data_IF_027747795807
#
_entry.id   IF_027747795807
#
_cell.length_a   1.000
_cell.length_b   1.000
_cell.length_c   1.000
_cell.angle_alpha   90.00
_cell.angle_beta   90.00
_cell.angle_gamma   90.00
#
_symmetry.space_group_name_H-M   'P 1'
#
loop_
_entity.id
_entity.type
_entity.pdbx_description
1 polymer ?
#
# COMPACT_ATOMS: atom_id res chain seq x y z
N UNK A 1 -11.43 16.08 17.20
CA UNK A 1 -10.01 15.99 17.18
C UNK A 1 -9.65 16.94 16.23
N UNK A 2 -8.36 17.21 16.00
CA UNK A 2 -8.29 18.29 14.94
C UNK A 2 -8.00 17.47 13.75
N UNK A 3 -8.36 18.09 12.29
CA UNK A 3 -8.17 17.22 11.12
C UNK A 3 -7.14 17.65 10.52
N UNK A 4 -6.02 16.73 10.82
CA UNK A 4 -4.63 16.88 9.96
C UNK A 4 -4.62 16.79 8.81
N UNK A 5 -5.31 15.86 8.31
CA UNK A 5 -5.36 15.35 6.48
C UNK A 5 -6.66 15.76 5.80
N UNK A 6 -7.11 16.92 6.68
CA UNK A 6 -8.68 17.27 5.40
C UNK A 6 -8.02 17.84 3.97
N UNK A 7 -8.84 17.27 3.17
CA UNK A 7 -8.43 17.72 1.93
C UNK A 7 -7.48 16.82 1.25
N UNK A 8 -6.69 15.86 1.89
CA UNK A 8 -5.87 14.90 1.27
C UNK A 8 -6.42 13.39 0.88
N UNK A 9 -5.79 12.87 -0.09
CA UNK A 9 -6.54 11.69 -0.84
C UNK A 9 -5.18 10.43 -0.31
N UNK A 10 -5.70 9.75 0.44
CA UNK A 10 -4.79 8.44 0.51
C UNK A 10 -5.21 6.93 -0.04
N UNK A 11 -4.81 6.29 -0.06
CA UNK A 11 -4.61 4.90 -0.84
C UNK A 11 -3.71 3.81 -0.43
N UNK A 12 -4.36 3.47 0.69
CA UNK A 12 -3.70 2.24 1.29
C UNK A 12 -4.44 0.32 1.22
N UNK A 13 -2.97 -0.30 0.67
CA UNK A 13 -3.22 -1.34 0.02
C UNK A 13 -3.37 -2.33 1.38
N UNK A 14 -3.87 -3.44 0.82
CA UNK A 14 -4.32 -4.59 1.98
C UNK A 14 -5.12 -4.25 2.96
N UNK A 15 -5.89 -3.20 3.25
CA UNK A 15 -6.77 -2.62 3.78
C UNK A 15 -8.17 -2.91 4.50
N UNK A 16 -8.54 -3.99 3.79
CA UNK A 16 -9.50 -5.11 4.26
C UNK A 16 -9.56 -5.22 5.71
N UNK A 17 -8.55 -5.41 6.01
CA UNK A 17 -8.12 -5.73 7.71
C UNK A 17 -6.74 -5.53 8.47
N UNK A 18 -6.81 -6.29 10.10
CA UNK A 18 -5.86 -5.91 10.50
C UNK A 18 -4.79 -4.62 10.28
N UNK A 19 -3.49 -4.41 9.96
CA UNK A 19 -2.97 -3.13 10.53
C UNK A 19 -3.47 -2.05 9.32
N UNK A 20 -3.91 -2.28 7.72
CA UNK A 20 -4.58 -1.83 6.98
C UNK A 20 -5.35 -1.10 6.94
N UNK A 21 -6.28 -1.80 7.87
CA UNK A 21 -8.09 -1.59 7.78
C UNK A 21 -7.40 -0.63 8.97
N UNK A 22 -7.06 -0.43 10.29
CA UNK A 22 -6.68 0.49 11.30
C UNK A 22 -6.19 1.88 10.66
N UNK A 23 -4.93 1.73 10.07
CA UNK A 23 -4.54 2.74 8.88
C UNK A 23 -5.32 3.58 8.02
N UNK A 24 -6.06 3.26 7.42
CA UNK A 24 -6.97 3.51 6.67
C UNK A 24 -8.36 4.07 7.69
N UNK A 25 -9.18 3.42 8.41
CA UNK A 25 -9.76 4.18 9.38
C UNK A 25 -9.27 5.63 10.02
N UNK A 26 -7.92 5.69 10.74
CA UNK A 26 -7.53 6.29 11.24
C UNK A 26 -6.78 7.46 10.42
N UNK A 27 -6.76 7.74 9.23
CA UNK A 27 -6.54 8.47 8.25
C UNK A 27 -8.46 9.23 7.82
N UNK A 28 -8.96 8.41 7.74
CA UNK A 28 -10.82 9.15 6.96
C UNK A 28 -10.85 9.46 8.84
N UNK A 29 -10.45 9.30 9.58
CA UNK A 29 -10.81 10.27 11.08
C UNK A 29 -10.01 11.32 11.34
N UNK A 30 -8.86 11.43 10.30
CA UNK A 30 -8.05 12.78 10.41
C UNK A 30 -8.35 13.27 9.42
N UNK A 31 -9.65 13.16 8.41
CA UNK A 31 -9.98 13.67 7.35
C UNK A 31 -9.50 13.84 5.95
N UNK A 32 -8.34 12.80 5.72
CA UNK A 32 -8.44 12.17 4.51
C UNK A 32 -9.60 10.96 3.59
N UNK A 33 -9.51 11.75 2.39
CA UNK A 33 -10.75 10.45 1.62
C UNK A 33 -9.66 9.27 1.25
N UNK A 34 -10.38 8.04 1.35
CA UNK A 34 -9.88 6.97 0.86
C UNK A 34 -10.01 5.82 0.35
N UNK A 35 -8.84 5.58 -0.49
CA UNK A 35 -9.28 4.41 -1.12
C UNK A 35 -9.05 3.23 -0.24
N UNK A 36 -9.58 2.26 -0.31
CA UNK A 36 -9.56 1.01 0.28
C UNK A 36 -9.19 0.02 -0.09
N UNK A 37 -8.04 -0.17 -0.58
CA UNK A 37 -7.79 -1.15 -1.68
C UNK A 37 -7.43 -3.27 -1.26
N UNK A 38 -8.37 -4.16 -1.32
CA UNK A 38 -8.07 -5.47 -0.74
C UNK A 38 -9.07 -6.68 -1.82
N UNK A 39 -7.94 -6.99 -2.62
CA UNK A 39 -8.78 -7.98 -3.07
C UNK A 39 -9.40 -9.34 -2.72
N UNK A 40 -9.72 -9.32 -1.09
CA UNK A 40 -10.65 -10.46 -0.51
C UNK A 40 -10.15 -11.48 -0.49
N UNK A 41 -8.21 -11.51 -0.67
CA UNK A 41 -7.82 -13.14 -0.35
C UNK A 41 -7.52 -13.42 1.24
N UNK A 42 -7.63 -14.55 1.73
CA UNK A 42 -7.21 -14.40 3.19
C UNK A 42 -5.24 -14.42 3.06
N UNK A 43 -4.55 -14.39 4.60
CA UNK A 43 -3.27 -14.19 4.71
C UNK A 43 -2.49 -15.07 3.70
N UNK A 44 -2.81 -16.01 3.64
CA UNK A 44 -1.65 -17.19 2.65
C UNK A 44 -1.82 -16.42 0.80
N UNK A 45 -2.68 -15.83 1.12
CA UNK A 45 -3.09 -15.21 -0.36
C UNK A 45 -4.18 -16.09 -1.36
N UNK A 46 -4.69 -16.77 -0.73
CA UNK A 46 -5.71 -17.49 -1.36
C UNK A 46 -7.17 -17.32 -0.71
N UNK A 47 -8.57 -17.96 -1.67
CA UNK A 47 -9.70 -17.43 -0.98
C UNK A 47 -10.38 -16.50 -1.66
N UNK A 48 -11.25 -16.42 -1.17
CA UNK A 48 -12.21 -15.64 -1.80
C UNK A 48 -12.96 -14.86 -0.70
N UNK A 49 -13.03 -13.70 -0.11
CA UNK A 49 -13.49 -13.05 0.83
C UNK A 49 -14.03 -11.86 0.38
N UNK A 50 -15.04 -11.43 -0.47
CA UNK A 50 -15.86 -10.98 -1.56
C UNK A 50 -16.16 -9.28 -0.56
N UNK A 51 -16.06 -8.90 0.47
CA UNK A 51 -16.63 -7.69 0.89
C UNK A 51 -15.49 -7.45 1.93
N UNK A 52 -14.47 -7.48 2.02
CA UNK A 52 -14.05 -6.87 3.31
C UNK A 52 -13.40 -5.54 3.27
N UNK A 53 -12.83 -4.70 1.80
CA UNK A 53 -12.70 -3.90 1.63
C UNK A 53 -13.99 -2.66 1.44
N UNK A 54 -15.03 -3.33 1.07
CA UNK A 54 -16.62 -2.33 1.32
C UNK A 54 -17.22 -2.43 2.76
N UNK A 55 -16.79 -3.24 4.00
CA UNK A 55 -16.91 -3.41 5.15
C UNK A 55 -16.28 -2.37 6.11
N UNK A 56 -15.11 -1.90 5.51
CA UNK A 56 -14.18 -0.84 5.98
C UNK A 56 -15.14 0.56 5.19
N UNK A 57 -15.22 0.71 4.12
CA UNK A 57 -15.61 1.37 2.94
C UNK A 57 -17.09 2.16 3.87
N UNK A 58 -17.91 1.20 4.08
CA UNK A 58 -19.06 1.36 5.02
C UNK A 58 -18.85 2.49 6.30
N UNK A 59 -17.70 1.57 7.47
CA UNK A 59 -17.82 1.68 8.74
C UNK A 59 -16.90 3.21 8.58
N UNK A 60 -16.48 3.54 7.46
CA UNK A 60 -15.70 4.85 7.20
C UNK A 60 -16.95 5.73 6.88
N UNK A 61 -17.47 5.39 6.30
CA UNK A 61 -19.10 6.38 5.51
C UNK A 61 -19.84 6.77 6.89
N UNK A 62 -19.86 5.27 7.71
CA UNK A 62 -20.39 5.92 9.09
C UNK A 62 -20.23 6.76 10.13
N UNK A 63 -18.87 7.16 10.81
CA UNK A 63 -18.16 7.71 10.90
C UNK A 63 -18.09 9.28 10.27
N UNK A 64 -19.15 9.51 8.75
CA UNK A 64 -18.91 10.64 8.56
C UNK A 64 -17.48 11.38 7.72
N UNK A 65 -16.90 9.62 7.21
CA UNK A 65 -15.77 10.12 6.18
C UNK A 65 -15.80 10.05 5.10
N UNK A 66 -15.00 9.81 3.65
CA UNK A 66 -14.87 9.79 2.45
C UNK A 66 -14.40 8.63 1.76
N UNK A 67 -14.84 7.30 1.57
CA UNK A 67 -14.16 6.42 1.14
C UNK A 67 -14.73 5.52 -0.33
N UNK A 68 -13.87 4.72 -0.83
CA UNK A 68 -14.38 4.00 -1.97
C UNK A 68 -13.50 2.80 -2.01
N UNK A 69 -13.94 1.42 -2.57
CA UNK A 69 -13.62 0.36 -2.46
C UNK A 69 -12.59 0.36 -3.73
N UNK A 70 -11.95 -0.29 -3.73
CA UNK A 70 -10.85 -1.39 -4.49
C UNK A 70 -10.36 -2.68 -4.88
N UNK A 71 -10.53 -3.61 -5.34
CA UNK A 71 -10.46 -4.93 -5.67
C UNK A 71 -8.74 -5.39 -6.39
N UNK A 72 -8.40 -4.50 -6.86
CA UNK A 72 -7.32 -5.29 -7.78
C UNK A 72 -6.08 -5.59 -6.95
N UNK A 73 -5.85 -7.05 -7.62
CA UNK A 73 -3.76 -7.28 -7.07
C UNK A 73 -3.14 -6.21 -6.96
N UNK A 74 -2.03 -5.84 -6.32
CA UNK A 74 -0.80 -5.13 -6.07
C UNK A 74 0.32 -5.73 -6.85
N UNK A 75 0.46 -6.87 -7.23
CA UNK A 75 1.28 -8.02 -7.69
C UNK A 75 1.01 -7.75 -9.17
N UNK A 76 -0.10 -7.43 -9.44
CA UNK A 76 -0.64 -6.89 -11.30
C UNK A 76 0.25 -5.79 -11.38
N UNK A 77 1.09 -5.58 -12.62
CA UNK A 77 1.56 -4.03 -12.72
C UNK A 77 -0.08 -3.03 -13.27
N UNK A 78 -1.23 -3.57 -13.99
CA UNK A 78 -1.83 -2.83 -14.32
C UNK A 78 -3.11 -2.87 -13.39
N UNK A 79 -3.21 -3.55 -12.64
CA UNK A 79 -4.05 -3.55 -11.19
C UNK A 79 -3.79 -2.56 -10.50
N UNK A 80 -2.30 -2.31 -10.01
CA UNK A 80 -1.66 -1.47 -9.85
C UNK A 80 -2.14 0.39 -9.92
N UNK A 81 -1.93 -0.06 -11.44
CA UNK A 81 -2.57 1.35 -11.84
C UNK A 81 -3.58 1.64 -11.67
N UNK A 82 -4.56 0.69 -11.86
CA UNK A 82 -6.29 0.64 -11.62
C UNK A 82 -6.43 0.83 -10.07
N UNK A 83 -5.37 1.35 -8.84
CA UNK A 83 -5.34 1.27 -7.72
C UNK A 83 -5.32 2.93 -7.59
N UNK A 84 -4.40 2.99 -8.05
CA UNK A 84 -3.95 4.60 -8.09
C UNK A 84 -5.25 5.66 -8.73
N UNK A 85 -5.20 4.97 -9.89
CA UNK A 85 -6.31 5.80 -10.94
C UNK A 85 -7.63 5.69 -10.24
N UNK A 86 -8.27 5.08 -9.14
CA UNK A 86 -9.66 4.76 -8.55
C UNK A 86 -9.34 6.44 -7.43
N UNK A 87 -7.96 6.64 -7.39
CA UNK A 87 -7.99 7.99 -6.01
C UNK A 87 -8.12 9.29 -6.99
N UNK A 88 -7.69 8.94 -8.70
CA UNK A 88 -7.54 9.98 -9.25
C UNK A 88 -9.02 10.61 -9.51
N UNK A 89 -9.59 9.59 -10.15
CA UNK A 89 -10.80 9.34 -11.01
C UNK A 89 -12.02 9.91 -10.09
N UNK A 90 -11.96 9.51 -8.60
CA UNK A 90 -12.88 9.30 -7.20
C UNK A 90 -12.90 10.44 -6.66
N UNK A 91 -11.14 11.01 -6.71
CA UNK A 91 -11.28 12.70 -5.75
C UNK A 91 -10.16 13.26 -6.64
N UNK A 92 -9.71 13.10 -7.19
CA UNK A 92 -9.12 14.18 -8.54
C UNK A 92 -6.98 14.12 -8.23
N UNK A 93 -7.26 13.45 -6.94
CA UNK A 93 -5.81 13.46 -6.91
C UNK A 93 -4.88 11.84 -6.20
N UNK A 94 -3.69 11.85 -5.68
CA UNK A 94 -3.84 10.79 -4.25
C UNK A 94 -2.16 12.04 -3.72
N UNK A 95 -2.59 11.68 -2.76
CA UNK A 95 -1.38 12.99 -1.64
C UNK A 95 -0.34 11.70 -0.70
N UNK A 96 -1.36 10.94 -0.47
CA UNK A 96 -0.65 9.42 0.24
C UNK A 96 -0.67 8.36 -0.49
N UNK A 97 -0.43 7.47 -0.41
CA UNK A 97 0.11 5.63 -0.77
C UNK A 97 0.51 5.70 0.32
N UNK A 98 0.09 4.23 0.79
CA UNK A 98 0.14 3.70 1.94
C UNK A 98 0.44 1.74 1.40
N UNK A 99 1.78 1.56 1.03
CA UNK A 99 2.09 -0.27 0.64
C UNK A 99 1.85 -0.99 1.81
N UNK A 100 0.53 -1.33 2.43
CA UNK A 100 0.80 -2.35 3.44
C UNK A 100 0.47 -4.22 2.78
N UNK A 101 -0.32 -3.90 1.70
CA UNK A 101 -0.62 -5.47 1.21
C UNK A 101 0.70 -6.79 1.42
N UNK A 102 0.28 -7.41 2.28
CA UNK A 102 1.20 -8.82 2.73
C UNK A 102 0.73 -10.26 2.62
N UNK A 103 1.27 -11.13 2.60
CA UNK A 103 0.78 -12.78 3.13
C UNK A 103 1.95 -13.40 3.72
N UNK A 104 1.69 -14.21 3.93
CA UNK A 104 2.82 -15.04 4.74
C UNK A 104 2.46 -16.53 4.40
N UNK A 105 3.77 -17.12 4.27
CA UNK A 105 4.10 -18.21 3.99
C UNK A 105 5.00 -18.58 4.39
N UNK A 106 5.15 -19.19 5.87
CA UNK A 106 6.37 -19.06 6.44
C UNK A 106 6.76 -20.38 6.36
N UNK A 107 7.79 -21.11 5.82
CA UNK A 107 8.53 -22.62 5.87
C UNK A 107 9.93 -22.71 5.95
N UNK A 108 10.37 -23.68 6.96
CA UNK A 108 11.94 -23.46 7.14
C UNK A 108 12.03 -23.71 5.17
N UNK A 109 13.58 -22.91 5.16
CA UNK A 109 14.15 -23.05 3.69
C UNK A 109 14.42 -24.72 3.05
N UNK A 110 14.85 -25.79 3.63
CA UNK A 110 14.53 -26.57 3.07
C UNK A 110 13.29 -26.96 2.72
N UNK A 111 12.27 -26.65 2.98
CA UNK A 111 10.81 -27.11 3.26
C UNK A 111 10.06 -26.33 2.30
N UNK A 112 10.60 -25.03 1.75
CA UNK A 112 10.22 -23.88 1.26
C UNK A 112 9.79 -24.38 -0.40
N UNK A 113 8.55 -24.13 -0.76
CA UNK A 113 8.68 -24.18 -2.49
C UNK A 113 8.84 -23.40 -2.95
N UNK A 114 9.21 -22.91 -4.38
CA UNK A 114 8.94 -21.89 -5.55
C UNK A 114 8.27 -21.00 -5.04
N UNK A 115 6.48 -21.75 -5.35
CA UNK A 115 5.65 -20.80 -5.15
C UNK A 115 5.69 -20.07 -3.89
N UNK A 116 5.90 -20.61 -2.62
CA UNK A 116 6.15 -19.53 -1.91
C UNK A 116 6.49 -18.56 -1.48
N UNK A 117 7.40 -18.77 -2.46
CA UNK A 117 8.79 -17.82 -2.34
C UNK A 117 8.25 -16.53 -3.50
N UNK A 118 7.76 -17.07 -4.37
CA UNK A 118 7.54 -16.29 -5.55
C UNK A 118 5.91 -15.36 -5.72
N UNK A 119 5.49 -16.03 -4.72
CA UNK A 119 3.91 -15.04 -4.26
C UNK A 119 4.66 -14.15 -3.20
N UNK A 120 5.29 -14.46 -2.08
CA UNK A 120 5.44 -13.23 -1.11
C UNK A 120 6.64 -12.59 -1.71
N UNK A 121 7.15 -12.67 -2.44
CA UNK A 121 8.40 -11.87 -3.50
C UNK A 121 7.31 -10.33 -4.54
N UNK A 122 6.14 -11.54 -4.95
CA UNK A 122 5.28 -10.93 -5.63
C UNK A 122 4.35 -9.52 -5.28
N UNK A 123 3.89 -10.62 -4.17
CA UNK A 123 2.60 -9.58 -3.23
C UNK A 123 3.96 -8.27 -2.34
N UNK A 124 4.85 -8.58 -1.88
CA UNK A 124 5.64 -7.62 -0.47
C UNK A 124 6.12 -6.59 -1.77
N UNK A 125 7.39 -7.20 -2.67
CA UNK A 125 8.05 -6.49 -3.35
C UNK A 125 7.80 -5.66 -4.32
N UNK A 126 7.62 -6.90 -4.86
CA UNK A 126 6.75 -6.21 -6.47
C UNK A 126 5.53 -5.81 -6.63
N UNK A 127 4.83 -6.08 -5.67
CA UNK A 127 3.35 -4.81 -5.43
C UNK A 127 3.52 -4.16 -4.94
N UNK A 128 4.84 -3.34 -3.66
CA UNK A 128 5.72 -2.12 -2.99
C UNK A 128 5.45 -1.17 -4.46
N UNK A 129 6.52 -1.96 -5.13
CA UNK A 129 7.41 -1.95 -6.34
C UNK A 129 6.32 -0.92 -7.38
N UNK A 130 5.21 -1.51 -7.51
CA UNK A 130 3.92 -1.44 -9.05
C UNK A 130 3.43 -0.19 -8.68
N UNK A 131 2.51 -0.26 -7.10
CA UNK A 131 1.98 1.04 -6.44
C UNK A 131 2.57 2.46 -6.41
N UNK A 132 3.88 2.33 -6.23
CA UNK A 132 4.90 3.10 -5.39
C UNK A 132 5.11 3.76 -7.15
N UNK A 133 5.30 3.42 -8.00
CA UNK A 133 5.46 3.68 -9.63
C UNK A 133 4.77 4.56 -9.98
N UNK A 134 3.35 3.86 -10.10
CA UNK A 134 2.44 4.58 -10.46
C UNK A 134 1.88 5.90 -9.75
N UNK A 135 2.22 5.83 -8.39
CA UNK A 135 1.98 7.06 -7.94
C UNK A 135 2.55 8.37 -8.25
N UNK A 136 4.75 7.74 -8.34
CA UNK A 136 5.55 8.67 -8.79
C UNK A 136 5.14 9.19 -9.41
N UNK A 137 4.94 8.56 -11.01
CA UNK A 137 4.63 9.09 -12.17
C UNK A 137 3.49 9.72 -12.35
N UNK A 138 2.37 9.53 -11.57
CA UNK A 138 1.86 10.69 -11.25
C UNK A 138 2.15 12.02 -10.78
N UNK A 139 2.65 11.99 -9.62
CA UNK A 139 3.15 13.39 -8.90
C UNK A 139 4.60 13.48 -9.73
N UNK A 140 5.29 13.79 -10.33
CA UNK A 140 5.91 13.67 -11.51
C UNK A 140 5.40 14.26 -12.44
N UNK A 141 4.46 14.02 -13.00
CA UNK A 141 3.71 14.80 -14.19
C UNK A 141 3.10 15.83 -13.47
N UNK A 142 2.84 15.66 -12.46
CA UNK A 142 1.68 17.19 -11.74
C UNK A 142 2.78 18.21 -11.60
N UNK A 143 4.09 17.98 -11.19
CA UNK A 143 5.21 18.81 -10.65
C UNK A 143 5.60 19.32 -11.70
N UNK A 144 6.12 18.76 -13.22
CA UNK A 144 6.23 18.92 -14.50
C UNK A 144 5.47 19.73 -15.14
N UNK A 145 3.95 19.90 -14.46
CA UNK A 145 2.77 20.68 -14.81
C UNK A 145 2.77 21.93 -14.28
N UNK A 146 3.48 22.06 -13.40
CA UNK A 146 3.59 23.29 -13.11
C UNK A 146 2.68 23.34 -11.54
N UNK A 147 2.14 22.56 -11.11
CA UNK A 147 0.69 21.97 -9.82
C UNK A 147 1.78 21.56 -8.80
N UNK A 148 1.19 22.38 -7.54
CA UNK A 148 2.03 21.70 -6.41
C UNK A 148 1.89 20.07 -5.93
N UNK A 149 2.64 19.80 -5.39
CA UNK A 149 2.99 17.73 -5.23
C UNK A 149 3.85 18.14 -3.90
N UNK A 150 2.71 17.24 -3.10
CA UNK A 150 3.19 17.05 -1.66
C UNK A 150 2.61 15.50 -1.15
N UNK A 151 3.72 14.91 -1.96
CA UNK A 151 3.37 13.36 -2.06
C UNK A 151 4.13 12.82 -0.09
N UNK A 152 3.70 11.48 -0.28
CA UNK A 152 3.80 10.68 0.80
C UNK A 152 3.39 9.42 0.74
N UNK A 153 5.01 8.64 0.75
CA UNK A 153 4.35 7.15 0.77
C UNK A 153 5.04 6.48 1.89
N UNK A 154 4.68 5.50 2.70
CA UNK A 154 4.53 4.88 3.60
C UNK A 154 4.68 3.24 3.19
N UNK A 155 5.67 2.57 3.91
CA UNK A 155 6.10 1.19 3.27
C UNK A 155 6.32 0.59 4.73
N UNK A 156 5.48 -0.78 4.80
CA UNK A 156 5.19 -1.51 5.88
C UNK A 156 6.81 -2.48 5.61
N UNK A 157 7.18 -2.37 6.42
CA UNK A 157 8.77 -3.51 6.65
C UNK A 157 8.66 -3.83 7.59
N UNK A 158 9.60 -4.86 8.44
CA UNK A 158 9.36 -5.48 9.42
C UNK A 158 11.05 -5.90 9.92
N UNK A 159 11.31 -6.15 11.58
CA UNK A 159 12.32 -6.88 11.87
C UNK A 159 12.76 -7.93 11.66
N UNK A 160 11.76 -8.70 10.67
CA UNK A 160 12.13 -9.78 9.99
C UNK A 160 13.03 -9.54 9.06
N UNK A 161 12.81 -8.58 8.13
CA UNK A 161 14.29 -7.96 7.32
C UNK A 161 15.08 -7.73 7.86
N UNK A 162 15.31 -7.21 8.63
CA UNK A 162 16.59 -6.32 9.28
C UNK A 162 17.01 -7.19 10.35
N UNK A 163 16.74 -7.91 11.39
CA UNK A 163 16.87 -9.27 11.94
C UNK A 163 17.18 -10.66 11.65
N UNK A 164 16.30 -11.16 10.68
CA UNK A 164 16.00 -12.66 10.43
C UNK A 164 15.12 -13.17 11.09
N UNK A 165 14.16 -13.98 10.69
CA UNK A 165 13.13 -14.78 11.33
C UNK A 165 13.19 -16.15 10.95
N UNK A 166 12.87 -17.21 11.69
CA UNK A 166 13.59 -18.64 11.71
C UNK A 166 11.81 -18.95 10.50
N UNK A 167 12.22 -19.62 9.37
CA UNK A 167 10.90 -19.92 8.55
C UNK A 167 10.08 -18.98 7.69
N UNK A 168 10.74 -17.73 7.82
CA UNK A 168 10.32 -16.56 6.89
C UNK A 168 12.02 -15.77 6.07
N UNK A 169 12.29 -17.21 5.19
CA UNK A 169 13.44 -16.70 3.95
C UNK A 169 13.12 -15.41 2.97
N UNK A 170 11.90 -16.03 2.62
CA UNK A 170 11.20 -15.44 1.37
C UNK A 170 10.76 -13.69 2.31
N UNK A 171 10.04 -13.69 3.38
CA UNK A 171 9.15 -12.86 3.66
C UNK A 171 10.36 -11.31 3.90
N UNK A 172 11.63 -12.00 4.98
CA UNK A 172 12.38 -11.17 5.55
C UNK A 172 13.30 -10.83 4.52
N UNK A 173 13.70 -11.45 3.44
CA UNK A 173 14.24 -11.02 2.24
C UNK A 173 13.13 -9.80 1.55
N UNK A 174 12.09 -10.28 1.23
CA UNK A 174 11.16 -9.15 0.61
C UNK A 174 11.14 -7.63 1.59
N UNK A 175 11.06 -7.89 2.94
CA UNK A 175 10.99 -6.74 3.36
C UNK A 175 12.17 -6.05 4.09
N UNK A 176 13.62 -6.88 3.59
CA UNK A 176 14.89 -6.30 3.96
C UNK A 176 14.78 -5.37 2.37
N UNK A 177 14.18 -5.98 1.19
CA UNK A 177 14.41 -5.37 -0.37
C UNK A 177 13.46 -4.26 -0.26
N UNK A 178 12.45 -4.29 0.65
CA UNK A 178 11.55 -2.59 0.58
C UNK A 178 12.14 -1.61 1.78
N UNK A 179 12.56 -1.90 2.54
CA UNK A 179 13.94 -0.83 3.44
C UNK A 179 14.76 -0.38 2.17
N UNK A 180 15.19 -0.78 1.40
CA UNK A 180 16.67 -0.66 0.39
C UNK A 180 15.58 0.39 -0.83
N UNK A 181 14.68 -0.20 -0.97
CA UNK A 181 13.80 0.59 -2.38
C UNK A 181 13.27 1.61 -1.67
N UNK A 182 12.97 1.73 -0.27
CA UNK A 182 12.42 2.88 0.32
C UNK A 182 13.70 4.29 0.21
N UNK A 183 14.89 4.03 0.34
CA UNK A 183 15.89 4.93 0.92
C UNK A 183 16.07 5.31 -0.92
N UNK A 184 15.94 4.41 -2.23
CA UNK A 184 16.64 4.95 -3.73
C UNK A 184 15.41 6.05 -3.39
N UNK A 185 14.24 5.37 -3.57
CA UNK A 185 12.60 5.57 -3.55
C UNK A 185 12.58 7.64 -3.62
N UNK A 186 13.12 7.48 -2.35
CA UNK A 186 12.93 8.67 -1.40
C UNK A 186 13.95 9.39 -1.98
N UNK A 187 15.41 9.40 -2.53
CA UNK A 187 16.46 10.43 -3.21
C UNK A 187 15.92 10.31 -4.66
N UNK A 188 15.00 9.79 -5.35
CA UNK A 188 14.52 10.12 -6.60
C UNK A 188 13.81 10.83 -6.61
N UNK A 189 12.52 11.22 -5.76
CA UNK A 189 11.66 11.61 -5.64
C UNK A 189 11.59 12.98 -4.93
N UNK A 190 12.36 13.36 -3.91
CA UNK A 190 12.70 14.44 -3.56
C UNK A 190 12.38 15.56 -4.16
N UNK A 191 13.15 15.78 -5.48
CA UNK A 191 13.12 17.21 -6.35
C UNK A 191 11.75 17.21 -6.48
N UNK A 192 10.63 16.15 -6.43
CA UNK A 192 9.23 16.52 -6.85
C UNK A 192 8.28 16.66 -5.60
N UNK A 193 9.46 17.15 -4.48
CA UNK A 193 8.09 17.12 -2.95
C UNK A 193 7.51 15.95 -2.51
N UNK A 194 7.84 14.36 -2.77
CA UNK A 194 7.75 13.04 -2.68
C UNK A 194 8.28 13.04 -1.40
N UNK A 195 7.89 12.63 -0.04
CA UNK A 195 8.83 12.19 0.89
C UNK A 195 8.25 10.97 0.93
N UNK A 196 9.58 9.31 1.50
CA UNK A 196 8.84 8.15 1.15
C UNK A 196 9.89 7.43 2.69
N UNK A 197 9.20 6.98 2.97
CA UNK A 197 9.87 6.38 4.66
C UNK A 197 8.73 5.01 4.76
N UNK A 198 9.47 4.20 5.74
CA UNK A 198 9.38 3.02 6.22
C UNK A 198 9.06 2.82 7.88
N UNK A 199 7.96 1.90 7.91
CA UNK A 199 7.03 1.64 8.95
C UNK A 199 7.89 -0.21 9.58
#
# INVERSE_FOLDING_TARGET
MAKLLEGKVAVITGAGRGIGREEAIMLAQHGAKVVVNDPGVGFSGEGKETRVADEVVEEIKKMGGEAVANYDFVNDFEGAKRIIQTAIDKFGKIDILVNNAGILRDKMIFNMEEEDWDKVMAVHLKGTFNCTHHACVWWRNQAKAGKPVSGRIINTTSDAGLLGNIGQSNYGAAKAGIAAFTIIVAEEMAKYGVTVNAI
#
